data_IF_043144608340
#
_entry.id   IF_043144608340
#
_cell.length_a   1.000
_cell.length_b   1.000
_cell.length_c   1.000
_cell.angle_alpha   90.00
_cell.angle_beta   90.00
_cell.angle_gamma   90.00
#
_symmetry.space_group_name_H-M   'P 1'
#
loop_
_entity.id
_entity.type
_entity.pdbx_description
1 polymer ?
#
# COMPACT_ATOMS: atom_id res chain seq x y z
N UNK A 1 21.31 -3.16 -10.91
CA UNK A 1 19.47 -3.37 -10.62
C UNK A 1 18.58 -2.85 -9.34
N UNK A 2 17.62 -2.24 -9.38
CA UNK A 2 17.14 -1.80 -8.35
C UNK A 2 16.23 -2.76 -7.40
N UNK A 3 16.84 -3.16 -6.20
CA UNK A 3 15.80 -3.64 -5.12
C UNK A 3 14.52 -2.72 -5.25
N UNK A 4 13.26 -3.88 -5.50
CA UNK A 4 12.59 -3.61 -4.38
C UNK A 4 12.27 -4.17 -3.17
N UNK A 5 12.61 -3.06 -2.08
CA UNK A 5 12.65 -4.19 -1.07
C UNK A 5 11.73 -4.70 -0.85
N UNK A 6 10.50 -4.27 -0.67
CA UNK A 6 9.10 -4.42 -0.79
C UNK A 6 8.77 -6.23 -1.15
N UNK A 7 9.07 -6.31 -2.64
CA UNK A 7 8.79 -7.56 -2.99
C UNK A 7 9.94 -8.55 -2.57
N UNK A 8 11.59 -8.05 -2.63
CA UNK A 8 12.78 -9.16 -2.30
C UNK A 8 12.88 -9.22 -0.97
N UNK A 9 12.43 -8.21 0.04
CA UNK A 9 12.63 -8.63 1.61
C UNK A 9 11.12 -8.87 2.66
N UNK A 10 10.28 -7.49 2.19
CA UNK A 10 9.15 -7.86 3.20
C UNK A 10 8.33 -8.60 2.82
N UNK A 11 7.80 -8.89 1.55
CA UNK A 11 7.27 -10.63 1.32
C UNK A 11 7.95 -11.96 1.65
N UNK A 12 9.05 -12.26 1.16
CA UNK A 12 9.46 -13.40 1.94
C UNK A 12 9.21 -13.07 3.44
N UNK A 13 9.94 -12.19 3.91
CA UNK A 13 10.09 -12.29 5.23
C UNK A 13 8.54 -12.56 5.67
N UNK A 14 7.64 -12.09 5.81
CA UNK A 14 6.40 -12.38 5.94
C UNK A 14 5.59 -13.54 5.77
N UNK A 15 6.25 -14.14 4.92
CA UNK A 15 5.97 -15.21 3.74
C UNK A 15 6.14 -16.17 5.17
N UNK A 16 7.35 -15.89 6.23
CA UNK A 16 8.25 -17.27 6.92
C UNK A 16 7.21 -17.15 8.34
N UNK A 17 6.32 -15.97 8.68
CA UNK A 17 5.51 -15.70 9.81
C UNK A 17 4.04 -16.27 9.50
N UNK A 18 4.01 -17.91 9.29
CA UNK A 18 2.88 -18.42 9.23
C UNK A 18 1.87 -18.47 10.32
N UNK A 19 2.18 -18.40 11.79
CA UNK A 19 1.61 -18.26 12.91
C UNK A 19 1.24 -16.94 12.83
N UNK A 20 1.23 -15.81 12.57
CA UNK A 20 0.98 -14.55 12.91
C UNK A 20 -0.66 -14.30 13.02
N UNK A 21 -1.27 -14.09 14.16
CA UNK A 21 -2.76 -13.50 13.80
C UNK A 21 -2.96 -12.34 13.97
N UNK A 22 -2.12 -11.17 13.95
CA UNK A 22 -2.44 -10.01 14.00
C UNK A 22 -1.15 -9.30 13.49
N UNK A 23 -1.19 -8.59 12.57
CA UNK A 23 0.11 -7.56 11.35
C UNK A 23 -0.41 -6.09 11.72
N UNK A 24 0.16 -4.95 12.06
CA UNK A 24 -0.13 -3.97 11.73
C UNK A 24 1.34 -3.43 10.82
N UNK A 25 0.98 -3.42 9.35
CA UNK A 25 2.00 -3.00 8.16
C UNK A 25 1.87 -1.49 8.02
N UNK A 26 3.48 -0.91 8.48
CA UNK A 26 3.57 0.41 7.69
C UNK A 26 5.01 0.37 7.06
N UNK A 27 4.79 0.46 5.91
CA UNK A 27 5.31 0.59 4.22
C UNK A 27 5.85 1.88 3.86
N UNK A 28 6.92 2.33 4.09
CA UNK A 28 6.94 3.26 2.89
C UNK A 28 8.01 2.79 1.63
N UNK A 29 7.32 2.68 0.28
CA UNK A 29 8.17 2.52 -1.18
C UNK A 29 8.18 3.44 -1.83
N UNK A 30 9.57 3.75 -2.59
CA UNK A 30 10.17 4.70 -3.11
C UNK A 30 10.56 4.16 -4.62
N UNK A 31 10.14 4.70 -6.10
CA UNK A 31 10.41 4.29 -7.16
C UNK A 31 9.74 2.67 -7.20
N UNK A 32 8.15 2.15 -6.53
CA UNK A 32 7.69 1.47 -7.16
C UNK A 32 7.34 1.56 -8.87
N UNK A 33 7.12 0.44 -9.43
CA UNK A 33 7.04 0.25 -10.55
C UNK A 33 5.32 0.67 -10.99
N UNK A 34 4.44 0.58 -9.66
CA UNK A 34 2.98 0.74 -9.83
C UNK A 34 2.44 1.06 -8.21
N UNK A 35 1.13 1.07 -7.93
CA UNK A 35 0.75 1.52 -6.63
C UNK A 35 0.81 -0.43 -6.05
N UNK A 36 1.03 -0.50 -5.09
CA UNK A 36 0.51 -1.58 -3.97
C UNK A 36 -1.12 -1.80 -3.85
N UNK A 37 -1.69 -2.47 -4.79
CA UNK A 37 -2.94 -2.25 -4.33
C UNK A 37 -3.83 -3.83 -3.32
N UNK A 38 -4.75 -3.63 -3.62
CA UNK A 38 -5.77 -4.68 -3.01
C UNK A 38 -5.06 -6.16 -3.64
N UNK A 39 -5.19 -6.13 -4.59
CA UNK A 39 -4.56 -8.02 -5.15
C UNK A 39 -3.07 -8.32 -4.56
N UNK A 40 -2.31 -6.96 -4.62
CA UNK A 40 -0.99 -6.97 -4.74
C UNK A 40 -0.97 -7.51 -2.81
N UNK A 41 -1.89 -6.98 -2.21
CA UNK A 41 -1.36 -7.35 -0.91
C UNK A 41 -1.88 -9.01 -0.30
N UNK A 42 -2.99 -8.92 -1.01
CA UNK A 42 -4.00 -10.56 -1.11
C UNK A 42 -3.18 -11.62 -1.39
N UNK A 43 -2.14 -11.36 -2.64
CA UNK A 43 -1.75 -12.27 -3.30
C UNK A 43 -0.19 -12.69 -3.01
N UNK A 44 0.68 -11.24 -1.91
CA UNK A 44 1.84 -11.43 -1.67
C UNK A 44 1.84 -11.34 0.10
N UNK A 45 0.66 -11.48 0.63
CA UNK A 45 0.69 -11.40 2.09
C UNK A 45 -0.33 -12.44 2.61
N UNK A 46 -1.72 -12.02 2.47
CA UNK A 46 -2.70 -12.44 2.93
C UNK A 46 -3.08 -13.94 2.76
N UNK A 47 -2.48 -14.22 1.13
CA UNK A 47 -2.67 -15.84 0.86
C UNK A 47 -1.54 -16.73 1.70
N UNK A 48 -0.67 -15.94 1.91
CA UNK A 48 0.70 -16.82 2.72
C UNK A 48 0.39 -16.84 4.50
N UNK A 49 -0.24 -15.76 4.81
CA UNK A 49 -0.73 -16.39 6.11
C UNK A 49 -2.37 -16.22 7.10
N UNK A 50 -2.39 -17.93 6.62
CA UNK A 50 -3.52 -18.79 7.01
C UNK A 50 -3.99 -17.97 8.40
N UNK A 51 -3.59 -17.75 9.59
CA UNK A 51 -3.50 -17.24 10.65
C UNK A 51 -4.35 -15.92 11.00
N UNK A 52 -3.70 -14.94 9.88
CA UNK A 52 -4.23 -13.91 10.11
C UNK A 52 -5.37 -12.95 9.90
N UNK A 53 -5.95 -13.25 11.53
CA UNK A 53 -7.29 -12.60 11.51
C UNK A 53 -7.25 -11.38 11.56
N UNK A 54 -6.04 -10.02 11.64
CA UNK A 54 -6.55 -9.06 11.96
C UNK A 54 -5.08 -8.37 11.13
N UNK A 55 -5.77 -7.62 10.00
CA UNK A 55 -4.24 -6.93 9.42
C UNK A 55 -4.79 -5.55 8.89
N UNK A 56 -4.04 -4.47 9.75
CA UNK A 56 -3.69 -3.59 9.61
C UNK A 56 -2.64 -2.79 8.39
N UNK A 57 -2.55 -2.03 8.08
CA UNK A 57 -2.11 -1.45 7.50
C UNK A 57 -1.94 -0.14 7.11
N UNK A 58 -0.75 0.84 6.68
CA UNK A 58 -0.18 2.06 6.22
C UNK A 58 0.62 1.81 5.22
N UNK A 59 0.50 2.48 3.95
CA UNK A 59 0.97 2.18 3.17
C UNK A 59 1.57 3.59 2.11
N UNK A 60 2.36 4.02 1.91
CA UNK A 60 3.09 5.52 1.18
C UNK A 60 4.06 4.88 -0.15
N UNK A 61 3.62 5.35 -0.88
CA UNK A 61 3.75 5.38 -2.41
C UNK A 61 4.75 6.94 -2.59
N UNK A 62 5.69 6.33 -2.86
CA UNK A 62 6.45 7.67 -4.12
C UNK A 62 7.28 7.13 -5.26
N UNK A 63 6.07 7.41 -6.32
CA UNK A 63 6.71 7.04 -7.88
C UNK A 63 6.80 8.11 -9.18
N UNK A 64 7.78 7.62 -9.64
CA UNK A 64 7.67 8.34 -11.17
C UNK A 64 6.61 8.65 -12.27
N UNK A 65 5.89 9.52 -12.40
CA UNK A 65 4.72 9.81 -13.23
C UNK A 65 4.93 8.77 -14.68
N UNK A 66 6.65 9.37 -14.92
CA UNK A 66 7.10 8.84 -16.16
C UNK A 66 6.62 7.16 -16.90
N UNK A 67 6.14 6.65 -15.62
CA UNK A 67 5.85 4.91 -15.98
C UNK A 67 4.84 4.37 -15.72
N UNK A 68 4.16 5.92 -15.40
CA UNK A 68 2.08 5.42 -15.23
C UNK A 68 1.50 5.72 -16.84
N UNK A 69 0.63 4.82 -17.15
CA UNK A 69 0.05 5.12 -18.62
C UNK A 69 -1.24 5.26 -18.05
N UNK A 70 -1.85 5.43 -17.22
CA UNK A 70 -2.89 5.55 -16.62
C UNK A 70 -3.03 6.31 -15.57
N UNK A 71 -3.19 7.39 -14.85
CA UNK A 71 -3.73 8.03 -13.50
C UNK A 71 -5.07 7.62 -12.73
N UNK A 72 -5.00 6.51 -11.73
CA UNK A 72 -5.57 5.58 -10.89
C UNK A 72 -6.20 6.93 -10.07
N UNK A 73 -7.69 7.06 -9.90
CA UNK A 73 -8.21 8.05 -9.04
C UNK A 73 -8.21 7.46 -7.60
N UNK A 74 -8.99 8.12 -6.69
CA UNK A 74 -8.75 7.42 -5.09
C UNK A 74 -9.45 6.35 -5.32
N UNK A 75 -10.89 6.10 -5.79
CA UNK A 75 -11.81 5.20 -5.84
C UNK A 75 -11.40 3.90 -6.87
N UNK A 76 -10.32 4.31 -7.76
CA UNK A 76 -9.92 3.39 -8.09
C UNK A 76 -9.17 2.48 -7.55
N UNK A 77 -8.10 3.02 -6.81
CA UNK A 77 -7.33 2.57 -6.46
C UNK A 77 -8.15 1.52 -4.71
N UNK A 78 -9.43 1.92 -4.19
CA UNK A 78 -9.74 2.06 -2.90
C UNK A 78 -10.76 0.30 -3.68
N UNK A 79 -11.16 0.53 -5.07
CA UNK A 79 -12.02 -0.62 -5.66
C UNK A 79 -11.29 -1.78 -5.77
N UNK A 80 -9.95 -1.48 -5.56
CA UNK A 80 -9.01 -2.85 -5.57
C UNK A 80 -8.92 -3.98 -4.56
N UNK A 81 -9.62 -2.79 -3.31
CA UNK A 81 -9.34 -3.45 -2.00
C UNK A 81 -11.30 -4.14 -2.06
N UNK A 82 -11.54 -4.58 -2.47
CA UNK A 82 -13.27 -4.59 -2.20
C UNK A 82 -13.45 -6.11 -1.83
N UNK A 83 -12.61 -7.39 -1.58
CA UNK A 83 -12.44 -8.12 -1.44
C UNK A 83 -11.83 -8.28 0.88
N UNK A 84 -11.49 -6.93 1.21
CA UNK A 84 -10.62 -7.07 2.32
C UNK A 84 -11.75 -7.15 3.17
N UNK A 85 -11.64 -8.45 4.29
CA UNK A 85 -12.39 -7.73 5.49
C UNK A 85 -13.06 -7.04 5.78
N UNK A 86 -12.10 -5.63 6.35
CA UNK A 86 -12.27 -4.68 6.72
C UNK A 86 -12.19 -3.57 5.23
N UNK A 87 -13.54 -3.09 5.13
CA UNK A 87 -14.49 -2.33 4.02
C UNK A 87 -13.64 -1.14 3.63
N UNK A 88 -13.57 -0.77 5.04
CA UNK A 88 -12.80 1.07 5.20
C UNK A 88 -11.43 1.05 5.01
N UNK A 89 -11.06 1.17 3.62
CA UNK A 89 -9.89 1.67 2.97
C UNK A 89 -10.12 2.78 2.36
N UNK A 90 -8.67 3.84 2.87
CA UNK A 90 -8.65 5.02 2.32
C UNK A 90 -7.81 5.02 1.65
N UNK A 91 -7.54 5.92 0.55
CA UNK A 91 -6.55 5.82 -0.24
C UNK A 91 -6.76 7.75 -0.57
N UNK A 92 -5.34 8.18 -1.02
CA UNK A 92 -5.46 9.33 -0.99
C UNK A 92 -4.19 9.13 -1.81
N UNK A 93 -4.40 9.42 -3.59
CA UNK A 93 -3.33 9.94 -4.42
C UNK A 93 -3.36 11.12 -5.40
N UNK A 94 -1.93 11.70 -5.45
CA UNK A 94 -1.51 13.20 -6.15
C UNK A 94 -0.74 12.97 -6.97
N UNK A 95 -1.11 13.66 -8.21
CA UNK A 95 -0.14 13.46 -9.30
C UNK A 95 0.66 15.00 -9.72
N UNK A 96 2.06 14.86 -9.12
CA UNK A 96 2.82 16.22 -9.37
C UNK A 96 3.33 16.39 -11.13
N UNK A 97 2.02 16.46 -12.20
CA UNK A 97 3.03 16.45 -13.17
C UNK A 97 3.82 17.39 -13.87
N UNK A 98 3.83 18.64 -13.06
CA UNK A 98 5.17 19.35 -13.70
C UNK A 98 6.62 18.80 -12.93
N UNK A 99 6.22 18.08 -11.89
CA UNK A 99 7.44 17.28 -11.00
C UNK A 99 7.93 16.30 -11.17
N UNK A 100 6.68 15.11 -12.13
CA UNK A 100 6.94 13.61 -12.76
C UNK A 100 6.97 13.08 -11.74
N UNK A 101 5.77 13.27 -10.64
CA UNK A 101 6.18 12.21 -9.49
C UNK A 101 4.33 12.42 -8.62
N UNK A 102 4.42 11.15 -8.51
CA UNK A 102 2.93 10.63 -8.00
C UNK A 102 3.52 10.39 -6.27
N UNK A 103 2.74 10.69 -5.48
CA UNK A 103 2.54 10.38 -4.38
C UNK A 103 1.11 9.68 -3.65
N UNK A 104 0.76 8.28 -3.69
CA UNK A 104 -0.54 7.41 -3.14
C UNK A 104 -0.11 7.12 -1.30
N UNK A 105 -1.13 7.18 -1.09
CA UNK A 105 -1.38 6.71 0.71
C UNK A 105 -2.44 6.02 0.75
N UNK A 106 -2.00 4.85 1.25
CA UNK A 106 -3.15 3.98 1.54
C UNK A 106 -3.54 3.22 2.67
N UNK A 107 -4.84 3.22 3.31
CA UNK A 107 -4.45 2.79 4.72
C UNK A 107 -6.07 2.13 5.27
N UNK A 108 -5.37 1.03 5.88
CA UNK A 108 -7.24 0.58 6.66
C UNK A 108 -7.95 1.32 8.06
N UNK A 109 -8.62 1.65 7.84
CA UNK A 109 -9.18 2.11 8.87
C UNK A 109 -10.29 1.48 10.00
N UNK A 110 -9.85 1.57 11.39
CA UNK A 110 -8.80 2.95 11.78
C UNK A 110 -7.74 2.85 11.55
N UNK A 111 -6.96 3.22 11.12
CA UNK A 111 -5.65 3.42 11.44
C UNK A 111 -5.01 4.31 12.40
N UNK A 112 -4.46 3.86 13.59
CA UNK A 112 -3.34 4.71 14.48
C UNK A 112 -2.55 5.27 13.71
N UNK A 113 -2.65 6.40 13.07
CA UNK A 113 -1.43 7.11 12.48
C UNK A 113 -0.21 7.49 13.77
N UNK A 114 0.85 7.40 13.78
CA UNK A 114 1.88 7.68 14.36
C UNK A 114 2.56 8.70 14.34
N UNK A 115 2.89 9.01 12.43
CA UNK A 115 3.68 9.75 12.52
C UNK A 115 2.77 10.50 11.32
N UNK A 116 3.18 11.97 10.92
CA UNK A 116 2.16 12.85 9.85
C UNK A 116 3.19 13.30 9.06
N UNK A 117 3.97 12.32 8.76
CA UNK A 117 4.95 12.39 7.26
C UNK A 117 4.09 12.75 6.01
N UNK A 118 4.78 13.75 4.80
CA UNK A 118 4.35 13.78 3.90
C UNK A 118 2.63 13.47 3.35
N UNK A 119 2.03 14.21 4.51
CA UNK A 119 0.62 14.05 4.25
C UNK A 119 0.40 15.01 3.18
N UNK A 120 -0.13 14.85 2.10
CA UNK A 120 -0.22 15.45 0.45
C UNK A 120 -1.88 16.14 0.58
N UNK A 121 -2.19 16.93 0.09
CA UNK A 121 -3.28 17.80 -0.06
C UNK A 121 -4.86 17.29 -0.22
N UNK A 122 -4.59 15.69 -0.67
CA UNK A 122 -6.05 14.93 -0.40
C UNK A 122 -6.10 14.04 0.49
N UNK A 123 -5.20 14.45 1.89
CA UNK A 123 -5.37 13.39 3.10
C UNK A 123 -6.74 13.85 3.62
N UNK A 124 -7.32 13.11 4.40
CA UNK A 124 -8.64 13.49 5.07
C UNK A 124 -8.37 13.73 6.75
#
# INVERSE_FOLDING_TARGET
MRVHFYDELIVPLLNRMLNLEELDLHLRVDRYKGFIDGNDLKENIINYMPRLNKFTFNICLFNRTSNQINLRSNEDIQRTFKDFKNNQIISCVDYFQEKKYSYCHIYSYPYRMKYYDNITNNFP
#
